data_IF_668861571996
#
_entry.id   IF_668861571996
#
_cell.length_a   1.000
_cell.length_b   1.000
_cell.length_c   1.000
_cell.angle_alpha   90.00
_cell.angle_beta   90.00
_cell.angle_gamma   90.00
#
_symmetry.space_group_name_H-M   'P 1'
#
loop_
_entity.id
_entity.type
_entity.pdbx_description
1 polymer ?
#
# COMPACT_ATOMS: atom_id res chain seq x y z
N UNK A 1 -39.65 -40.46 -85.33
CA UNK A 1 -38.11 -40.82 -85.13
C UNK A 1 -37.17 -39.63 -84.94
N UNK A 2 -36.80 -39.93 -83.82
CA UNK A 2 -35.52 -39.45 -83.36
C UNK A 2 -35.08 -39.35 -81.73
N UNK A 3 -34.08 -40.43 -81.39
CA UNK A 3 -34.41 -40.81 -79.86
C UNK A 3 -33.63 -40.36 -78.55
N UNK A 4 -34.02 -40.09 -77.58
CA UNK A 4 -33.35 -39.32 -76.70
C UNK A 4 -32.40 -40.06 -76.15
N UNK A 5 -31.43 -39.39 -75.29
CA UNK A 5 -30.06 -40.11 -74.93
C UNK A 5 -29.53 -38.95 -73.66
N UNK A 6 -30.23 -39.10 -72.49
CA UNK A 6 -29.90 -38.62 -71.07
C UNK A 6 -28.68 -38.90 -70.78
N UNK A 7 -27.46 -38.78 -70.27
CA UNK A 7 -26.51 -38.79 -69.91
C UNK A 7 -26.15 -38.80 -68.25
N UNK A 8 -26.88 -39.57 -67.17
CA UNK A 8 -26.85 -39.35 -65.53
C UNK A 8 -24.89 -39.42 -65.30
N UNK A 9 -24.90 -37.68 -64.75
CA UNK A 9 -23.40 -37.44 -64.12
C UNK A 9 -23.60 -38.22 -62.51
N UNK A 10 -22.59 -38.97 -62.77
CA UNK A 10 -22.30 -39.44 -61.07
C UNK A 10 -21.96 -38.34 -60.51
N UNK A 11 -22.25 -38.14 -59.19
CA UNK A 11 -21.93 -37.19 -58.24
C UNK A 11 -20.48 -37.79 -57.60
N UNK A 12 -19.23 -37.29 -58.04
CA UNK A 12 -17.87 -37.49 -57.11
C UNK A 12 -18.24 -37.68 -55.51
N UNK A 13 -18.52 -38.99 -54.79
CA UNK A 13 -18.65 -39.15 -53.47
C UNK A 13 -17.65 -39.00 -52.62
N UNK A 14 -16.60 -38.61 -53.23
CA UNK A 14 -15.03 -38.84 -52.67
C UNK A 14 -14.66 -37.59 -52.35
N UNK A 15 -15.33 -36.55 -52.79
CA UNK A 15 -14.57 -34.82 -52.60
C UNK A 15 -15.62 -34.31 -51.89
N UNK A 16 -17.04 -34.61 -51.22
CA UNK A 16 -17.33 -34.84 -50.42
C UNK A 16 -17.09 -35.22 -48.80
N UNK A 17 -16.68 -36.70 -48.62
CA UNK A 17 -15.50 -37.25 -47.06
C UNK A 17 -14.77 -35.99 -47.07
N UNK A 18 -13.95 -35.74 -48.45
CA UNK A 18 -12.49 -34.87 -47.92
C UNK A 18 -12.99 -33.46 -47.25
N UNK A 19 -14.16 -32.79 -47.71
CA UNK A 19 -14.59 -32.14 -47.44
C UNK A 19 -14.84 -32.01 -45.62
N UNK A 20 -15.89 -32.83 -45.53
CA UNK A 20 -16.58 -32.91 -44.03
C UNK A 20 -15.19 -33.62 -42.98
N UNK A 21 -14.13 -34.47 -43.67
CA UNK A 21 -12.78 -34.47 -42.77
C UNK A 21 -12.17 -33.65 -42.67
N UNK A 22 -12.08 -32.77 -44.21
CA UNK A 22 -11.64 -31.07 -43.26
C UNK A 22 -11.73 -30.03 -42.26
N UNK A 23 -12.89 -30.08 -42.43
CA UNK A 23 -13.68 -29.56 -41.87
C UNK A 23 -14.16 -29.39 -39.83
N UNK A 24 -13.55 -31.45 -39.71
CA UNK A 24 -13.73 -32.08 -38.11
C UNK A 24 -12.53 -31.86 -38.09
N UNK A 25 -11.35 -31.97 -38.71
CA UNK A 25 -10.15 -31.67 -38.35
C UNK A 25 -9.89 -30.19 -37.87
N UNK A 26 -10.43 -28.82 -38.36
CA UNK A 26 -10.20 -27.55 -38.12
C UNK A 26 -11.14 -27.17 -36.73
N UNK A 27 -12.17 -27.72 -37.05
CA UNK A 27 -12.74 -27.74 -35.44
C UNK A 27 -12.35 -28.15 -34.02
N UNK A 28 -11.79 -29.31 -34.21
CA UNK A 28 -10.97 -30.19 -33.24
C UNK A 28 -9.96 -29.25 -32.78
N UNK A 29 -8.87 -28.36 -33.89
CA UNK A 29 -7.90 -27.45 -34.11
C UNK A 29 -7.84 -26.55 -33.14
N UNK A 30 -9.38 -25.72 -33.38
CA UNK A 30 -9.45 -24.72 -32.34
C UNK A 30 -9.82 -24.97 -31.33
N UNK A 31 -10.28 -26.11 -30.74
CA UNK A 31 -10.73 -26.06 -29.34
C UNK A 31 -9.20 -26.73 -28.74
N UNK A 32 -8.00 -26.87 -29.19
CA UNK A 32 -7.20 -27.09 -28.41
C UNK A 32 -6.49 -26.32 -27.77
N UNK A 33 -7.00 -24.91 -28.32
CA UNK A 33 -6.02 -23.47 -28.25
C UNK A 33 -6.76 -22.99 -27.12
N UNK A 34 -7.58 -22.91 -26.54
CA UNK A 34 -8.39 -22.40 -24.77
C UNK A 34 -7.02 -22.64 -23.75
N UNK A 35 -5.96 -22.07 -24.04
CA UNK A 35 -4.80 -21.67 -22.64
C UNK A 35 -5.46 -21.03 -21.74
N UNK A 36 -5.26 -21.64 -20.72
CA UNK A 36 -5.84 -20.64 -19.53
C UNK A 36 -5.44 -19.19 -19.40
N UNK A 37 -6.46 -18.36 -19.42
CA UNK A 37 -5.44 -16.80 -19.03
C UNK A 37 -5.61 -16.76 -17.72
N UNK A 38 -4.25 -17.10 -17.09
CA UNK A 38 -4.29 -16.82 -15.48
C UNK A 38 -3.88 -15.07 -15.62
N UNK A 39 -4.88 -13.93 -15.22
CA UNK A 39 -5.04 -12.88 -14.95
C UNK A 39 -4.48 -12.47 -13.92
N UNK A 40 -3.16 -12.91 -13.81
CA UNK A 40 -2.58 -12.79 -12.15
C UNK A 40 -2.49 -11.50 -11.90
N UNK A 41 -3.15 -10.55 -11.51
CA UNK A 41 -2.68 -9.17 -11.26
C UNK A 41 -1.32 -8.88 -10.40
N UNK A 42 -0.23 -8.77 -11.29
CA UNK A 42 0.71 -8.56 -10.97
C UNK A 42 1.08 -6.90 -10.11
N UNK A 43 0.79 -6.38 -9.74
CA UNK A 43 0.86 -4.79 -9.06
C UNK A 43 2.16 -4.63 -9.16
N UNK A 44 3.20 -4.05 -9.64
CA UNK A 44 4.61 -4.36 -9.70
C UNK A 44 4.31 -2.46 -9.08
N UNK A 45 5.08 -2.59 -7.97
CA UNK A 45 5.32 -1.27 -7.45
C UNK A 45 6.63 -0.92 -8.36
N UNK A 46 6.48 -0.27 -9.02
CA UNK A 46 6.94 0.79 -10.52
C UNK A 46 7.31 1.99 -9.65
N UNK A 47 8.73 1.92 -8.99
CA UNK A 47 8.52 3.35 -8.17
C UNK A 47 9.11 4.51 -9.31
N UNK A 48 7.46 4.90 -9.63
CA UNK A 48 7.94 5.78 -11.05
C UNK A 48 9.18 6.95 -10.32
N UNK A 49 9.93 6.66 -10.65
CA UNK A 49 10.85 8.34 -11.27
C UNK A 49 10.88 8.95 -10.22
N UNK A 50 11.59 8.69 -8.82
CA UNK A 50 11.43 10.34 -7.60
C UNK A 50 12.32 8.87 -6.57
N UNK A 51 13.01 8.31 -6.64
CA UNK A 51 14.72 8.04 -6.54
C UNK A 51 15.10 8.37 -5.55
N UNK A 52 14.91 9.82 -5.54
CA UNK A 52 16.51 11.10 -5.09
C UNK A 52 15.26 12.12 -4.20
N UNK A 53 14.58 12.42 -3.82
CA UNK A 53 13.63 13.60 -3.18
C UNK A 53 13.01 12.39 -2.43
N UNK A 54 13.29 12.11 -0.98
CA UNK A 54 12.65 11.72 -0.32
C UNK A 54 12.56 12.48 1.03
N UNK A 55 11.45 12.75 1.51
CA UNK A 55 11.06 13.74 2.82
C UNK A 55 12.40 12.96 3.90
N UNK A 56 13.14 13.72 4.57
CA UNK A 56 13.98 13.04 5.78
C UNK A 56 13.23 13.16 7.07
N UNK A 57 12.58 12.65 8.08
CA UNK A 57 12.16 12.65 9.46
C UNK A 57 12.55 11.66 9.99
N UNK A 58 12.68 12.01 11.39
CA UNK A 58 13.49 11.26 12.41
C UNK A 58 11.94 11.07 13.49
N UNK A 59 12.00 9.47 13.73
CA UNK A 59 11.28 9.21 14.63
C UNK A 59 11.84 8.77 15.84
N UNK A 60 11.65 9.50 16.96
CA UNK A 60 11.94 8.97 18.41
C UNK A 60 11.07 7.94 18.94
N UNK A 61 11.67 7.30 19.43
CA UNK A 61 10.80 6.15 20.84
C UNK A 61 10.12 7.15 21.80
N UNK A 62 8.60 6.75 21.36
CA UNK A 62 7.61 7.44 22.51
C UNK A 62 7.59 7.07 24.21
N UNK A 63 7.41 7.59 24.58
CA UNK A 63 7.85 7.35 26.08
C UNK A 63 6.05 6.46 26.83
N UNK A 64 5.96 6.18 27.83
CA UNK A 64 5.59 5.05 28.23
C UNK A 64 4.99 3.92 27.92
N UNK A 65 4.32 3.76 28.50
CA UNK A 65 2.98 2.08 27.67
C UNK A 65 3.04 1.99 26.57
N UNK A 66 3.76 1.31 25.56
CA UNK A 66 3.66 0.55 24.46
C UNK A 66 4.57 1.63 23.00
N UNK A 67 5.03 2.87 24.05
CA UNK A 67 5.09 4.19 23.06
C UNK A 67 6.01 3.42 22.20
N UNK A 68 7.25 2.83 22.47
CA UNK A 68 8.15 2.67 20.82
C UNK A 68 7.21 1.36 19.85
N UNK A 69 6.53 0.98 20.38
CA UNK A 69 5.40 0.19 19.26
C UNK A 69 4.89 1.19 18.51
N UNK A 70 4.24 2.34 19.41
CA UNK A 70 3.55 3.37 18.42
C UNK A 70 4.64 3.77 17.56
N UNK A 71 5.83 4.01 18.01
CA UNK A 71 6.96 4.37 17.26
C UNK A 71 7.08 3.89 15.88
N UNK A 72 7.22 2.42 15.69
CA UNK A 72 7.36 1.47 15.19
C UNK A 72 6.27 1.26 14.06
N UNK A 73 5.30 1.88 14.46
CA UNK A 73 4.38 1.98 13.88
C UNK A 73 4.31 2.79 12.58
N UNK A 74 4.24 3.67 13.13
CA UNK A 74 4.24 5.06 12.75
C UNK A 74 5.74 5.01 11.61
N UNK A 75 7.18 4.77 11.70
CA UNK A 75 8.38 4.57 10.89
C UNK A 75 7.57 3.20 9.85
N UNK A 76 6.98 2.70 10.02
CA UNK A 76 6.67 1.76 9.02
C UNK A 76 5.23 2.04 8.08
N UNK A 77 4.77 3.08 8.44
CA UNK A 77 3.60 4.04 7.95
C UNK A 77 4.55 4.74 6.76
N UNK A 78 5.06 5.71 7.62
CA UNK A 78 5.86 6.56 6.94
C UNK A 78 6.76 6.15 5.63
N UNK A 79 7.22 4.75 5.68
CA UNK A 79 8.30 4.07 4.94
C UNK A 79 7.68 3.38 3.47
N UNK A 80 6.45 3.09 4.20
CA UNK A 80 5.39 2.51 3.25
C UNK A 80 4.89 3.03 2.77
N UNK A 81 4.70 4.26 2.27
CA UNK A 81 4.59 6.01 1.43
C UNK A 81 5.18 5.75 0.42
N UNK A 82 6.83 5.49 0.52
CA UNK A 82 7.40 5.29 -0.28
C UNK A 82 7.94 6.93 -0.31
N UNK A 83 7.65 7.94 0.14
CA UNK A 83 8.28 9.72 -0.25
C UNK A 83 8.56 9.75 1.20
N UNK A 84 9.22 8.66 2.04
CA UNK A 84 10.15 9.67 3.44
C UNK A 84 10.87 8.62 3.23
N UNK A 85 12.21 9.39 3.84
CA UNK A 85 13.71 8.76 4.77
C UNK A 85 13.40 8.78 6.00
N UNK A 86 12.92 7.40 7.25
CA UNK A 86 12.50 7.77 7.70
C UNK A 86 14.40 7.03 8.69
N UNK A 87 14.83 8.14 9.82
CA UNK A 87 15.60 7.64 10.87
C UNK A 87 15.04 7.42 12.41
N UNK A 88 15.35 6.63 12.75
CA UNK A 88 15.10 5.85 14.13
C UNK A 88 15.89 6.26 15.70
N UNK A 89 15.67 6.95 16.55
CA UNK A 89 16.24 7.68 18.12
C UNK A 89 15.68 7.29 19.20
N UNK A 90 16.30 7.20 19.68
CA UNK A 90 16.08 6.77 21.28
C UNK A 90 14.64 7.88 21.81
N UNK A 91 14.00 7.41 23.06
CA UNK A 91 13.41 8.45 23.22
C UNK A 91 13.93 10.12 23.96
N UNK A 92 13.40 11.15 23.34
CA UNK A 92 13.72 12.12 24.14
C UNK A 92 12.80 12.27 24.96
N UNK A 93 13.13 13.36 25.71
CA UNK A 93 12.41 13.97 27.02
C UNK A 93 11.96 14.82 26.34
N UNK A 94 11.08 15.21 27.27
CA UNK A 94 9.96 16.62 27.48
C UNK A 94 9.75 16.98 28.91
N UNK A 95 9.30 18.24 28.55
CA UNK A 95 8.69 19.08 29.93
C UNK A 95 7.21 18.72 30.48
N UNK A 96 6.69 18.89 31.12
CA UNK A 96 5.58 18.68 31.79
C UNK A 96 4.29 19.85 30.78
N UNK A 97 4.89 20.75 30.19
CA UNK A 97 4.56 21.36 29.03
C UNK A 97 4.11 20.81 27.78
N UNK A 98 4.97 19.72 27.45
CA UNK A 98 5.11 19.37 26.15
C UNK A 98 6.75 19.88 25.51
N UNK A 99 6.93 20.68 26.11
CA UNK A 99 8.18 20.91 25.56
C UNK A 99 9.32 20.59 25.25
N UNK A 100 9.69 19.93 24.00
CA UNK A 100 11.28 19.24 23.92
C UNK A 100 12.49 19.86 24.62
N UNK A 101 12.86 18.83 25.09
CA UNK A 101 14.37 18.62 25.23
C UNK A 101 15.00 19.14 24.64
N UNK A 102 15.38 20.80 24.34
CA UNK A 102 16.31 21.02 22.93
C UNK A 102 17.59 20.52 23.15
N UNK A 103 18.33 20.90 24.32
CA UNK A 103 19.64 20.28 24.91
C UNK A 103 19.72 18.89 24.50
N UNK A 104 19.04 18.05 24.36
CA UNK A 104 19.15 16.28 24.30
C UNK A 104 19.11 16.13 22.64
N UNK A 105 17.85 16.63 21.94
CA UNK A 105 17.36 16.87 20.83
C UNK A 105 19.16 17.19 19.96
N UNK A 106 20.24 18.62 20.33
CA UNK A 106 20.95 19.11 19.74
C UNK A 106 22.05 17.95 20.02
N UNK A 107 22.41 17.19 21.39
CA UNK A 107 23.79 16.27 21.32
C UNK A 107 23.14 14.58 20.41
N UNK A 108 22.00 14.79 19.69
CA UNK A 108 21.71 14.02 18.76
C UNK A 108 22.09 14.17 17.28
N UNK A 109 22.59 15.58 16.90
CA UNK A 109 22.69 16.05 15.68
C UNK A 109 21.60 15.68 14.78
N UNK A 110 20.34 15.67 15.19
CA UNK A 110 19.75 15.56 14.04
C UNK A 110 19.06 17.12 13.11
N UNK A 111 19.31 16.81 11.57
CA UNK A 111 18.70 17.91 11.03
C UNK A 111 17.78 17.33 10.27
N UNK A 112 16.51 16.67 10.67
CA UNK A 112 15.58 16.53 10.12
C UNK A 112 14.29 16.87 11.00
N UNK A 113 13.03 17.21 10.99
CA UNK A 113 12.40 17.13 11.89
C UNK A 113 11.91 16.12 12.50
N UNK A 114 11.40 16.35 13.80
CA UNK A 114 11.55 14.81 14.50
C UNK A 114 10.41 14.69 15.70
N UNK A 115 9.65 13.51 15.41
CA UNK A 115 8.93 13.13 15.82
C UNK A 115 8.98 12.24 17.31
N UNK A 116 8.29 12.95 17.90
CA UNK A 116 8.87 12.62 19.97
C UNK A 116 7.23 12.62 20.40
N UNK A 117 7.10 12.22 21.40
CA UNK A 117 5.65 12.17 22.01
C UNK A 117 5.79 10.75 23.24
N UNK A 118 4.39 10.47 23.88
CA UNK A 118 4.19 9.81 25.14
C UNK A 118 3.16 9.07 25.10
N UNK A 119 2.58 7.52 25.26
CA UNK A 119 1.82 7.09 25.62
C UNK A 119 0.83 6.77 26.85
N UNK A 120 0.04 7.01 27.49
CA UNK A 120 -0.53 6.36 28.65
C UNK A 120 -1.39 5.11 28.47
N UNK A 121 -1.80 5.04 27.18
CA UNK A 121 -2.46 3.79 27.00
C UNK A 121 -3.55 4.06 26.02
N UNK A 122 -4.35 4.74 26.91
CA UNK A 122 -5.24 5.63 26.26
C UNK A 122 -5.23 6.71 24.80
N UNK A 123 -4.11 6.60 25.14
CA UNK A 123 -4.17 8.58 24.87
C UNK A 123 -2.53 8.52 24.77
N UNK A 124 -1.80 9.03 23.05
CA UNK A 124 -1.12 9.49 22.51
C UNK A 124 -0.77 11.03 22.62
N UNK A 125 0.27 11.73 23.35
CA UNK A 125 0.33 12.93 23.11
C UNK A 125 1.60 12.79 22.20
N UNK A 126 1.67 13.43 21.07
CA UNK A 126 3.16 13.51 20.02
C UNK A 126 3.32 14.91 20.10
N UNK A 127 4.26 15.50 19.58
CA UNK A 127 4.82 16.52 19.40
C UNK A 127 5.84 16.25 17.66
N UNK A 128 5.49 17.27 16.76
CA UNK A 128 6.99 16.85 15.53
C UNK A 128 7.21 18.63 15.90
N UNK A 129 8.65 18.74 15.81
CA UNK A 129 10.00 19.51 15.65
C UNK A 129 10.77 19.81 14.94
N UNK A 130 10.94 21.14 14.82
CA UNK A 130 12.12 21.53 13.88
C UNK A 130 13.31 21.14 14.80
N UNK A 131 14.41 20.73 14.47
CA UNK A 131 15.68 20.64 15.65
C UNK A 131 16.29 22.16 15.20
N UNK A 132 16.33 22.06 14.04
CA UNK A 132 17.57 23.00 13.67
C UNK A 132 16.95 24.67 13.74
N UNK A 133 15.97 24.83 13.51
CA UNK A 133 15.05 25.91 14.17
C UNK A 133 14.26 26.54 15.44
N UNK A 134 14.52 25.59 16.22
CA UNK A 134 14.05 25.34 17.33
C UNK A 134 12.87 25.29 17.41
N UNK A 135 11.69 24.87 16.72
CA UNK A 135 10.56 25.22 16.69
C UNK A 135 9.49 23.88 16.64
N UNK A 136 8.14 24.35 17.35
CA UNK A 136 7.53 23.37 17.43
C UNK A 136 6.23 23.50 16.27
N UNK A 137 6.49 22.11 15.00
CA UNK A 137 5.62 22.40 14.03
C UNK A 137 4.47 22.15 14.21
N UNK A 138 4.11 21.22 15.15
CA UNK A 138 2.94 20.57 15.77
C UNK A 138 2.78 20.04 17.26
N UNK A 139 1.46 19.96 17.46
CA UNK A 139 1.76 19.37 19.02
C UNK A 139 0.38 18.45 18.99
N UNK A 140 0.28 17.46 19.00
CA UNK A 140 -1.19 17.29 19.02
C UNK A 140 -1.67 15.74 19.86
N UNK A 141 -2.76 15.84 20.37
CA UNK A 141 -3.39 14.31 21.16
C UNK A 141 -4.27 13.64 20.71
N UNK A 142 -3.93 12.66 20.40
CA UNK A 142 -4.74 11.45 20.03
C UNK A 142 -5.24 10.48 20.98
N UNK A 143 -6.67 10.29 20.81
CA UNK A 143 -7.53 9.31 21.65
C UNK A 143 -8.14 8.51 21.15
N UNK A 144 -8.10 6.86 21.88
CA UNK A 144 -8.45 5.89 21.33
C UNK A 144 -8.36 4.17 22.30
N UNK A 145 -8.87 3.81 22.38
CA UNK A 145 -8.67 2.43 22.64
C UNK A 145 -7.81 1.62 22.09
N UNK A 146 -7.55 1.67 20.65
CA UNK A 146 -6.62 0.78 19.94
C UNK A 146 -5.52 1.84 20.09
N UNK A 147 -4.36 0.76 20.16
CA UNK A 147 -3.18 1.44 19.92
C UNK A 147 -2.25 1.83 18.15
N UNK A 148 -2.87 0.52 17.54
CA UNK A 148 -3.01 0.54 16.29
C UNK A 148 -3.23 2.28 15.72
N UNK A 149 -4.52 1.95 16.09
CA UNK A 149 -5.56 2.95 15.14
C UNK A 149 -4.75 4.79 15.70
N UNK A 150 -4.23 4.53 16.99
CA UNK A 150 -3.71 5.91 17.10
C UNK A 150 -2.47 5.64 16.88
N UNK A 151 -1.34 4.92 16.40
CA UNK A 151 -0.42 5.20 15.91
C UNK A 151 -0.29 5.56 14.26
N UNK A 152 -1.42 5.11 13.62
CA UNK A 152 -1.86 5.26 12.37
C UNK A 152 -2.62 6.99 11.89
N UNK A 153 -3.01 7.47 13.30
CA UNK A 153 -3.73 8.79 13.03
C UNK A 153 -2.35 9.70 13.38
N UNK A 154 -1.50 9.62 14.36
CA UNK A 154 0.00 10.25 14.43
C UNK A 154 0.47 10.20 12.89
N UNK A 155 0.73 8.79 11.83
CA UNK A 155 1.54 9.09 10.86
C UNK A 155 0.77 9.72 10.06
N UNK A 156 -0.53 9.70 10.06
CA UNK A 156 -1.48 10.76 8.89
C UNK A 156 -1.10 12.14 9.11
N UNK A 157 -1.27 12.26 10.63
CA UNK A 157 -0.97 13.86 10.91
C UNK A 157 0.54 14.52 10.48
N UNK A 158 1.46 13.47 10.97
CA UNK A 158 3.11 14.04 10.57
C UNK A 158 3.46 14.22 8.92
N UNK A 159 2.52 12.96 8.00
CA UNK A 159 2.05 13.09 6.77
C UNK A 159 1.46 14.12 6.04
N UNK A 160 0.50 15.11 6.67
CA UNK A 160 -0.05 15.76 5.93
C UNK A 160 0.96 17.39 6.58
N UNK A 161 0.93 17.18 7.85
CA UNK A 161 1.97 18.33 8.63
C UNK A 161 3.44 18.68 7.32
N UNK A 162 3.84 17.79 6.52
CA UNK A 162 5.07 17.79 6.03
C UNK A 162 4.94 17.54 4.34
N UNK A 163 3.87 17.21 3.99
CA UNK A 163 3.41 16.82 2.66
C UNK A 163 2.21 18.10 2.39
N UNK A 164 1.67 18.80 3.09
CA UNK A 164 0.19 19.09 2.86
C UNK A 164 -0.86 18.43 2.23
N UNK A 165 -0.69 17.04 2.30
CA UNK A 165 -1.72 16.25 1.82
C UNK A 165 -1.61 14.82 2.99
N UNK A 166 -3.16 15.21 2.82
CA UNK A 166 -4.19 14.52 4.10
C UNK A 166 -3.77 12.58 4.02
N UNK A 167 -3.17 12.48 5.28
CA UNK A 167 -2.29 10.84 5.20
C UNK A 167 -3.82 9.84 4.72
N UNK A 168 -3.43 8.65 4.59
CA UNK A 168 -4.50 7.70 3.94
C UNK A 168 -3.96 6.26 4.83
N UNK A 169 -3.41 6.58 6.16
CA UNK A 169 -2.42 5.24 6.94
C UNK A 169 -3.68 4.54 7.53
N UNK A 170 -4.63 5.46 8.39
CA UNK A 170 -5.92 5.17 8.94
C UNK A 170 -7.13 4.84 8.30
N UNK A 171 -7.11 4.81 7.25
CA UNK A 171 -8.38 4.07 6.00
C UNK A 171 -8.22 2.72 5.92
N UNK A 172 -9.79 2.02 5.39
CA UNK A 172 -9.73 0.77 5.56
C UNK A 172 -9.86 0.54 4.14
N UNK A 173 -9.82 -0.88 3.62
CA UNK A 173 -10.02 -1.35 2.61
C UNK A 173 -11.05 -2.99 3.21
N UNK A 174 -12.10 -2.70 2.09
CA UNK A 174 -12.86 -3.93 2.17
C UNK A 174 -12.96 -4.56 0.90
N UNK A 175 -12.52 -6.04 1.33
CA UNK A 175 -12.26 -6.87 -0.13
C UNK A 175 -13.55 -8.55 -0.15
N UNK A 176 -13.36 -8.97 -1.08
CA UNK A 176 -14.50 -9.99 -1.45
C UNK A 176 -13.18 -10.79 -1.39
N UNK A 177 -12.77 -12.33 -0.64
CA UNK A 177 -12.30 -13.27 -0.91
C UNK A 177 -13.89 -14.07 -1.02
N UNK A 178 -13.80 -15.47 -1.96
CA UNK A 178 -14.69 -16.64 -1.81
C UNK A 178 -16.44 -15.78 -2.03
N UNK A 179 -16.82 -15.94 -1.04
CA UNK A 179 -18.24 -15.53 -0.51
C UNK A 179 -18.58 -14.32 0.43
N UNK A 180 -17.07 -14.39 0.81
CA UNK A 180 -16.62 -13.41 2.67
C UNK A 180 -16.58 -12.36 1.98
N UNK A 181 -17.15 -11.41 3.17
CA UNK A 181 -16.66 -9.97 2.71
C UNK A 181 -15.50 -9.57 3.85
N UNK A 182 -14.39 -8.60 3.64
CA UNK A 182 -13.45 -8.39 4.62
C UNK A 182 -13.30 -6.94 5.11
N UNK A 183 -12.64 -6.79 5.93
CA UNK A 183 -12.65 -5.58 6.18
C UNK A 183 -10.76 -5.35 7.07
N UNK A 184 -9.74 -4.86 5.80
CA UNK A 184 -8.48 -4.55 6.96
C UNK A 184 -8.16 -3.02 6.68
N UNK A 185 -7.39 -2.54 7.75
CA UNK A 185 -6.44 -1.17 8.09
C UNK A 185 -6.10 -1.24 6.92
N UNK A 186 -5.51 -0.27 6.04
CA UNK A 186 -4.85 0.22 4.70
C UNK A 186 -3.22 -0.73 5.25
N UNK A 187 -2.90 -0.92 5.65
CA UNK A 187 -1.60 -1.30 5.94
C UNK A 187 -1.61 -2.85 6.04
N UNK A 188 -2.74 -3.87 5.59
CA UNK A 188 -3.09 -5.07 5.66
C UNK A 188 -3.73 -6.04 6.88
N UNK A 189 -3.63 -5.16 8.06
CA UNK A 189 -3.92 -6.06 9.43
C UNK A 189 -5.21 -5.73 9.85
N UNK A 190 -5.86 -6.49 10.34
CA UNK A 190 -7.29 -6.45 10.72
C UNK A 190 -7.92 -7.57 10.59
#
# INVERSE_FOLDING_TARGET
MTTAVFTHSAGNLRSKFYRVVGSVVTSLALTLGVGSAHAQLYVPLASGGQENFKYPITVADFAGPNGKQIADIVAADLIRSGEFEVKRVEAVTSDSSGTPNWAAIDALEIASPLAYGSSTGNTVNYGLVDPVQHSTLETKTITGSNLRRQAHRVADSIYENQTGVRGIFSTRVAFVAGKQLYVADADGQG
#
